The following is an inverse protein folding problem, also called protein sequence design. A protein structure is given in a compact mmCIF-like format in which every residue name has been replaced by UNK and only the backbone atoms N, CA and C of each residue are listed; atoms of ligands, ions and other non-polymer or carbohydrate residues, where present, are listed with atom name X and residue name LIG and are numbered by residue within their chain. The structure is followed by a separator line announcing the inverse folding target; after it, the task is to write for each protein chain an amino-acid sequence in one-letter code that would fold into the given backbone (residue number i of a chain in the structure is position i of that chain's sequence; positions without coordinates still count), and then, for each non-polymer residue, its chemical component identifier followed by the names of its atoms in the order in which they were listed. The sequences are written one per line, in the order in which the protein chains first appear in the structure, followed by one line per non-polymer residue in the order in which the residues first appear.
data_IF_053940747059
#
_entry.id   IF_053940747059
#
_cell.length_a   1.000
_cell.length_b   1.000
_cell.length_c   1.000
_cell.angle_alpha   90.00
_cell.angle_beta   90.00
_cell.angle_gamma   90.00
#
_symmetry.space_group_name_H-M   'P 1'
#
loop_
_entity.id
_entity.type
_entity.pdbx_description
1 polymer ?
#
# COMPACT_ATOMS: atom_id res chain seq x y z
N UNK A 1 5.14 13.63 -1.96
CA UNK A 1 3.78 14.27 -1.33
C UNK A 1 4.03 13.82 0.35
N UNK A 2 3.52 14.14 1.13
CA UNK A 2 3.09 13.80 2.51
C UNK A 2 1.98 13.51 3.43
N UNK A 3 2.07 12.78 4.09
CA UNK A 3 0.19 12.66 4.71
C UNK A 3 0.33 13.45 6.04
N UNK A 4 -0.59 14.36 6.67
CA UNK A 4 -0.42 15.28 7.66
C UNK A 4 1.06 15.73 8.43
N UNK A 5 2.02 16.64 7.32
CA UNK A 5 2.97 16.66 7.40
C UNK A 5 4.24 15.49 6.97
N UNK A 6 3.86 14.13 7.38
CA UNK A 6 4.73 12.90 7.47
C UNK A 6 4.93 12.66 6.04
N UNK A 7 6.48 12.59 5.73
CA UNK A 7 6.89 12.17 4.61
C UNK A 7 7.29 10.99 4.66
N UNK A 8 7.94 10.13 5.72
CA UNK A 8 8.40 8.58 6.09
C UNK A 8 7.49 8.35 7.68
N UNK A 9 7.73 7.03 8.24
CA UNK A 9 7.40 6.64 9.18
C UNK A 9 5.76 6.83 9.60
N UNK A 10 4.98 6.54 8.54
CA UNK A 10 3.57 7.29 8.47
C UNK A 10 2.97 5.82 8.71
N UNK A 11 2.55 5.57 9.73
CA UNK A 11 1.08 3.85 10.19
C UNK A 11 0.16 3.95 9.36
N UNK A 12 -0.71 3.41 9.38
CA UNK A 12 -2.24 2.76 8.99
C UNK A 12 -2.76 3.72 9.51
N UNK A 13 -2.66 4.14 11.15
CA UNK A 13 -4.09 4.83 11.39
C UNK A 13 -3.16 6.39 11.15
N UNK A 14 -2.61 6.52 10.58
CA UNK A 14 -2.16 7.76 9.85
C UNK A 14 -3.31 7.75 8.70
N UNK A 15 -3.63 7.17 7.72
CA UNK A 15 -4.22 7.37 7.13
C UNK A 15 -5.65 6.70 7.25
N UNK A 16 -5.98 6.02 8.47
CA UNK A 16 -7.43 5.99 8.58
C UNK A 16 -8.06 7.45 9.35
N UNK A 17 -7.03 8.19 10.43
CA UNK A 17 -7.14 9.82 10.39
C UNK A 17 -7.19 10.69 9.37
N UNK A 18 -6.70 10.58 8.68
CA UNK A 18 -6.63 11.48 7.23
C UNK A 18 -7.85 11.33 6.79
N UNK A 19 -8.26 10.05 6.59
CA UNK A 19 -9.79 9.70 5.70
C UNK A 19 -10.88 9.57 6.51
N UNK A 20 -10.53 9.90 7.51
CA UNK A 20 -11.99 10.52 8.85
C UNK A 20 -12.06 12.01 8.32
N UNK A 21 -10.90 12.80 8.46
CA UNK A 21 -10.84 14.26 8.18
C UNK A 21 -11.50 14.61 7.16
N UNK A 22 -11.56 13.85 5.77
CA UNK A 22 -11.89 14.01 4.21
C UNK A 22 -13.36 13.23 4.02
N UNK A 23 -13.71 12.62 5.08
CA UNK A 23 -14.56 11.93 4.90
C UNK A 23 -15.07 10.87 3.97
N UNK A 24 -13.81 10.19 3.98
CA UNK A 24 -13.96 8.71 3.24
C UNK A 24 -14.45 7.77 4.47
N UNK A 25 -15.47 7.35 3.75
CA UNK A 25 -16.74 7.04 5.00
C UNK A 25 -16.18 4.69 4.88
N UNK A 26 -15.14 4.92 3.61
CA UNK A 26 -14.67 3.24 3.19
C UNK A 26 -12.96 2.91 3.65
N UNK A 27 -12.72 4.01 4.59
CA UNK A 27 -11.39 4.20 4.68
C UNK A 27 -10.62 2.48 4.84
N UNK A 28 -11.04 2.50 5.91
CA UNK A 28 -10.59 0.84 6.43
C UNK A 28 -10.39 -0.19 5.56
N UNK A 29 -11.76 -0.11 4.70
CA UNK A 29 -11.43 -1.26 3.84
C UNK A 29 -10.70 -0.96 2.18
N UNK A 30 -10.81 0.55 2.11
CA UNK A 30 -9.91 0.73 1.02
C UNK A 30 -8.33 0.79 1.58
N UNK A 31 -8.01 0.91 2.53
CA UNK A 31 -6.27 0.38 2.94
C UNK A 31 -6.22 -1.27 3.19
N UNK A 32 -7.45 -2.35 3.66
CA UNK A 32 -7.01 -3.44 3.53
C UNK A 32 -7.44 -4.19 2.15
N UNK A 33 -7.88 -3.69 1.47
CA UNK A 33 -8.42 -3.81 0.09
C UNK A 33 -6.38 -3.92 -0.69
N UNK A 34 -6.01 -2.43 -0.46
CA UNK A 34 -4.76 -2.11 -1.19
C UNK A 34 -3.85 -3.44 -0.01
N UNK A 35 -3.94 -3.25 0.80
CA UNK A 35 -2.63 -3.90 1.32
C UNK A 35 -3.12 -5.94 1.01
N UNK A 36 -4.04 -6.40 0.86
CA UNK A 36 -4.30 -7.51 -0.03
C UNK A 36 -3.51 -7.82 -1.70
N UNK A 37 -3.66 -6.25 -1.96
CA UNK A 37 -3.52 -6.49 -3.65
C UNK A 37 -1.89 -6.41 -3.53
N UNK A 38 -1.06 -5.53 -3.19
CA UNK A 38 0.11 -5.19 -3.09
C UNK A 38 0.86 -6.46 -2.28
N UNK A 39 -0.15 -7.18 -1.31
CA UNK A 39 0.39 -8.67 -0.62
C UNK A 39 0.51 -9.74 -2.23
N UNK A 40 -0.15 -9.61 -3.03
CA UNK A 40 -0.13 -10.82 -4.10
C UNK A 40 0.35 -10.43 -5.28
N UNK A 41 1.45 -9.18 -5.19
CA UNK A 41 1.93 -8.67 -6.29
C UNK A 41 3.02 -9.86 -6.45
N UNK A 42 3.64 -10.83 -6.08
CA UNK A 42 4.42 -11.10 -6.71
C UNK A 42 3.82 -12.81 -7.60
N UNK A 43 2.16 -13.03 -7.22
CA UNK A 43 1.71 -13.63 -8.22
C UNK A 43 1.36 -12.49 -9.35
N UNK A 44 0.80 -11.63 -9.30
CA UNK A 44 -0.13 -10.72 -9.91
C UNK A 44 1.28 -10.12 -11.44
N UNK A 45 2.49 -10.15 -11.05
CA UNK A 45 3.45 -9.69 -11.45
C UNK A 45 3.80 -10.78 -12.04
N UNK A 46 4.41 -12.21 -11.87
CA UNK A 46 4.45 -13.46 -12.51
C UNK A 46 3.22 -13.26 -13.91
N UNK A 47 2.14 -13.62 -13.51
CA UNK A 47 0.72 -13.60 -14.53
C UNK A 47 0.96 -12.26 -15.53
N UNK A 48 1.42 -11.28 -15.34
CA UNK A 48 1.89 -10.29 -16.07
C UNK A 48 2.98 -10.11 -16.73
N UNK A 49 3.90 -11.69 -16.67
CA UNK A 49 4.73 -11.25 -17.73
C UNK A 49 6.10 -10.90 -16.91
N UNK A 50 5.82 -9.93 -15.41
CA UNK A 50 7.54 -9.68 -15.39
C UNK A 50 8.45 -10.30 -14.65
N UNK A 51 9.90 -9.99 -14.85
CA UNK A 51 10.85 -10.89 -15.07
C UNK A 51 11.15 -10.96 -13.60
N UNK A 52 11.48 -12.31 -12.88
CA UNK A 52 11.53 -12.22 -11.55
C UNK A 52 12.60 -11.72 -10.63
N UNK A 53 13.90 -11.38 -11.26
CA UNK A 53 14.63 -10.37 -10.73
C UNK A 53 14.01 -8.43 -10.00
N UNK A 54 13.31 -7.98 -11.24
CA UNK A 54 12.20 -7.24 -11.53
C UNK A 54 10.89 -7.23 -10.37
N UNK A 55 10.47 -8.30 -10.21
CA UNK A 55 9.49 -9.08 -9.09
C UNK A 55 9.97 -8.82 -7.89
N UNK A 56 11.43 -9.31 -7.29
CA UNK A 56 12.37 -8.80 -6.07
C UNK A 56 11.78 -7.59 -5.56
N UNK A 57 12.82 -7.02 -6.50
CA UNK A 57 13.30 -5.24 -6.42
C UNK A 57 12.18 -4.85 -6.00
N UNK A 58 10.96 -5.15 -6.85
CA UNK A 58 9.65 -4.25 -6.51
C UNK A 58 9.09 -4.47 -5.24
N UNK A 59 8.89 -6.04 -4.82
CA UNK A 59 8.61 -6.34 -3.68
C UNK A 59 9.37 -5.73 -2.29
N UNK A 60 10.20 -5.69 -2.42
CA UNK A 60 11.43 -4.85 -1.61
C UNK A 60 11.61 -3.36 -1.28
N UNK A 61 10.27 -2.85 -2.43
CA UNK A 61 10.08 -1.57 -1.53
C UNK A 61 8.77 -1.41 -1.08
N UNK A 62 7.77 -2.11 -0.84
CA UNK A 62 6.65 -2.53 -0.22
C UNK A 62 6.77 -2.37 1.15
N UNK A 63 5.65 -0.92 1.50
CA UNK A 63 5.65 -0.92 2.74
C UNK A 63 4.41 -1.36 3.27
N UNK A 64 4.31 -3.16 3.54
CA UNK A 64 3.42 -4.32 4.25
C UNK A 64 4.32 -4.48 5.34
N UNK A 65 4.00 -3.41 6.17
CA UNK A 65 4.86 -3.99 7.79
C UNK A 65 4.57 -2.91 8.58
#
# INVERSE_FOLDING_TARGET
MSINGKRDDFFKDDLILLGKEINIKSIDRIIDDIVEVVSNWPKLAKDAGVEASRIKSIGKTHRLL
#
